data_IF_815245449486
#
_entry.id   IF_815245449486
#
_cell.length_a   1.000
_cell.length_b   1.000
_cell.length_c   1.000
_cell.angle_alpha   90.00
_cell.angle_beta   90.00
_cell.angle_gamma   90.00
#
_symmetry.space_group_name_H-M   'P 1'
#
loop_
_entity.id
_entity.type
_entity.pdbx_description
1 polymer ?
#
# COMPACT_ATOMS: atom_id res chain seq x y z
N UNK A 1 4.13 -2.97 -15.45
CA UNK A 1 4.04 -3.67 -14.94
C UNK A 1 2.64 -4.66 -14.73
N UNK A 2 2.15 -5.86 -14.65
CA UNK A 2 1.05 -6.82 -14.71
C UNK A 2 0.90 -7.50 -13.57
N UNK A 3 -0.08 -7.26 -12.98
CA UNK A 3 -0.33 -8.79 -11.64
C UNK A 3 0.83 -10.45 -11.81
N UNK A 4 0.27 -10.62 -12.80
CA UNK A 4 1.10 -11.94 -13.50
C UNK A 4 2.72 -11.98 -13.37
N UNK A 5 3.19 -10.43 -13.60
CA UNK A 5 4.85 -10.36 -13.41
C UNK A 5 5.13 -10.52 -11.61
N UNK A 6 4.17 -10.01 -10.32
CA UNK A 6 4.61 -10.46 -9.55
C UNK A 6 4.00 -11.95 -9.13
N UNK A 7 3.74 -12.87 -10.12
CA UNK A 7 3.19 -14.02 -9.95
C UNK A 7 1.63 -14.30 -9.06
N UNK A 8 1.09 -13.20 -9.57
CA UNK A 8 -0.42 -12.85 -8.88
C UNK A 8 -1.44 -13.57 -10.24
N UNK A 9 -1.37 -14.92 -10.24
CA UNK A 9 -2.40 -15.31 -11.16
C UNK A 9 -4.03 -15.34 -10.51
N UNK A 10 -4.52 -15.02 -11.76
CA UNK A 10 -6.16 -14.93 -11.65
C UNK A 10 -6.62 -15.55 -10.25
N UNK A 11 -6.34 -17.57 -10.38
CA UNK A 11 -6.77 -18.38 -9.68
C UNK A 11 -6.47 -18.16 -8.02
N UNK A 12 -4.93 -17.87 -8.02
CA UNK A 12 -4.53 -17.40 -6.63
C UNK A 12 -5.16 -16.24 -5.80
N UNK A 13 -5.68 -15.28 -7.12
CA UNK A 13 -6.23 -14.06 -6.28
C UNK A 13 -7.48 -14.39 -6.24
N UNK A 14 -8.00 -15.23 -6.73
CA UNK A 14 -9.69 -15.28 -6.26
C UNK A 14 -9.74 -16.31 -5.36
N UNK A 15 -8.93 -17.36 -5.10
CA UNK A 15 -8.62 -18.36 -3.99
C UNK A 15 -8.35 -17.16 -2.71
N UNK A 16 -7.01 -16.48 -2.48
CA UNK A 16 -6.92 -15.57 -1.47
C UNK A 16 -8.06 -14.69 -0.87
N UNK A 17 -9.45 -14.10 -1.76
CA UNK A 17 -10.24 -13.21 -1.62
C UNK A 17 -11.51 -13.85 -1.28
N UNK A 18 -11.38 -15.52 -1.82
CA UNK A 18 -12.27 -16.09 -1.09
C UNK A 18 -12.36 -16.86 0.33
N UNK A 19 -11.12 -17.10 0.21
CA UNK A 19 -10.89 -17.48 1.99
C UNK A 19 -10.76 -16.25 2.82
N UNK A 20 -10.75 -15.02 2.67
CA UNK A 20 -10.57 -14.13 3.05
C UNK A 20 -9.20 -13.27 4.05
N UNK A 21 -8.52 -13.76 2.91
CA UNK A 21 -7.33 -13.46 3.10
C UNK A 21 -6.45 -12.02 2.28
N UNK A 22 -7.80 -11.46 1.50
CA UNK A 22 -7.04 -10.67 1.09
C UNK A 22 -8.67 -10.08 1.02
N UNK A 23 -8.65 -8.50 1.29
CA UNK A 23 -9.82 -7.70 1.07
C UNK A 23 -9.65 -6.31 0.04
N UNK A 24 -10.58 -6.88 -0.95
CA UNK A 24 -10.77 -5.79 -2.12
C UNK A 24 -11.99 -4.62 -1.68
N UNK A 25 -11.53 -3.17 -2.04
CA UNK A 25 -12.10 -2.02 -2.57
C UNK A 25 -12.23 -1.32 -3.77
N UNK A 26 -13.17 -1.08 -4.48
CA UNK A 26 -13.68 -0.17 -5.47
C UNK A 26 -12.92 1.08 -4.92
N UNK A 27 -12.63 2.00 -6.13
CA UNK A 27 -12.60 3.54 -5.96
C UNK A 27 -13.70 3.91 -6.16
N UNK A 28 -14.06 5.12 -5.31
CA UNK A 28 -15.37 5.72 -5.65
C UNK A 28 -15.79 6.33 -6.50
N UNK A 29 -15.10 6.97 -7.16
CA UNK A 29 -14.97 7.56 -8.95
C UNK A 29 -14.56 6.59 -10.08
N UNK A 30 -14.09 5.21 -10.09
CA UNK A 30 -13.44 4.93 -10.79
C UNK A 30 -13.74 2.85 -10.83
N UNK A 31 -14.89 2.67 -11.24
CA UNK A 31 -15.17 1.24 -10.93
C UNK A 31 -14.00 0.51 -11.42
N UNK A 32 -13.30 0.79 -12.32
CA UNK A 32 -12.40 -0.39 -12.95
C UNK A 32 -11.05 -0.20 -11.63
N UNK A 33 -10.91 0.22 -10.94
CA UNK A 33 -9.74 0.58 -10.25
C UNK A 33 -10.30 0.49 -8.63
N UNK A 34 -9.16 -1.14 -8.01
CA UNK A 34 -9.15 -1.42 -7.16
C UNK A 34 -7.94 -1.24 -6.02
N UNK A 35 -8.24 -1.51 -4.64
CA UNK A 35 -6.93 -1.36 -3.88
C UNK A 35 -7.39 -2.70 -3.23
N UNK A 36 -6.04 -3.30 -2.76
CA UNK A 36 -6.57 -4.43 -1.79
C UNK A 36 -5.25 -4.72 -1.23
N UNK A 37 -5.76 -5.36 0.15
CA UNK A 37 -4.58 -5.38 1.36
C UNK A 37 -4.99 -6.99 1.89
N UNK A 38 -3.56 -7.52 2.06
CA UNK A 38 -4.11 -8.72 3.24
C UNK A 38 -4.66 -8.31 4.35
N UNK A 39 -5.68 -9.61 5.15
CA UNK A 39 -6.09 -9.34 6.02
C UNK A 39 -5.78 -9.57 7.56
N UNK A 40 -6.44 -9.54 8.43
CA UNK A 40 -5.55 -9.89 9.41
C UNK A 40 -5.52 -11.29 9.49
N UNK A 41 -6.61 -11.94 9.09
CA UNK A 41 -6.46 -13.35 8.90
C UNK A 41 -5.25 -13.93 8.34
N UNK A 42 -5.05 -13.26 7.02
CA UNK A 42 -3.55 -14.17 6.86
C UNK A 42 -2.73 -13.63 7.26
N UNK A 43 -2.23 -12.73 8.37
CA UNK A 43 -1.72 -12.28 9.37
C UNK A 43 -1.36 -13.47 10.37
N UNK A 44 -2.18 -13.48 11.01
CA UNK A 44 -2.72 -14.40 12.05
C UNK A 44 -2.39 -15.85 11.64
N UNK A 45 -2.72 -16.29 10.85
CA UNK A 45 -2.48 -17.62 10.10
C UNK A 45 -1.66 -17.92 9.24
N UNK A 46 -0.56 -16.92 8.93
CA UNK A 46 0.46 -16.60 8.36
C UNK A 46 0.62 -17.18 6.81
N UNK A 47 -0.70 -16.51 6.57
CA UNK A 47 -0.51 -17.65 4.41
C UNK A 47 -0.28 -16.21 3.80
N UNK A 48 1.17 -16.85 3.64
CA UNK A 48 2.33 -15.72 2.82
C UNK A 48 2.35 -16.27 1.79
N UNK A 49 1.67 -16.09 0.22
CA UNK A 49 1.92 -15.86 -1.04
C UNK A 49 2.43 -14.69 -1.62
N UNK A 50 2.26 -15.23 -3.14
CA UNK A 50 2.42 -13.60 -4.08
C UNK A 50 1.72 -12.62 -4.02
N UNK A 51 0.19 -13.22 -3.41
CA UNK A 51 -1.40 -12.43 -3.56
C UNK A 51 -0.59 -11.89 -1.90
N UNK A 52 -0.51 -12.61 -1.11
CA UNK A 52 -1.03 -11.99 0.57
C UNK A 52 0.25 -11.18 0.80
N UNK A 53 1.49 -11.61 0.42
CA UNK A 53 2.74 -10.31 0.05
C UNK A 53 2.78 -9.17 -0.72
N UNK A 54 1.97 -9.25 -1.74
CA UNK A 54 2.41 -7.84 -2.04
C UNK A 54 0.92 -6.67 -2.21
N UNK A 55 -0.45 -7.65 -1.76
CA UNK A 55 -1.41 -6.66 -1.39
C UNK A 55 -1.36 -6.87 0.15
N UNK A 56 -0.73 -4.83 -0.26
CA UNK A 56 -0.53 -4.38 0.70
C UNK A 56 -0.43 -2.63 0.56
N UNK A 57 -2.06 -2.46 0.14
CA UNK A 57 -1.92 -1.57 -0.49
C UNK A 57 -1.54 -1.41 -2.34
N UNK A 58 -2.03 -2.60 -2.51
CA UNK A 58 -1.77 -2.87 -4.08
C UNK A 58 -3.07 -2.02 -5.07
N UNK A 59 -2.69 -1.31 -5.95
CA UNK A 59 -3.82 -0.51 -6.72
C UNK A 59 -3.85 -0.52 -8.02
N UNK A 60 -4.68 -1.54 -8.78
CA UNK A 60 -4.30 -1.67 -10.11
C UNK A 60 -6.19 -1.89 -10.93
N UNK A 61 -5.78 -1.98 -12.04
CA UNK A 61 -7.28 -1.81 -13.08
C UNK A 61 -7.53 -3.70 -13.02
N UNK A 62 -8.88 -3.87 -12.60
CA UNK A 62 -9.45 -4.72 -12.59
C UNK A 62 -9.63 -5.34 -14.28
N UNK A 63 -9.77 -5.04 -14.73
CA UNK A 63 -10.01 -5.23 -16.38
C UNK A 63 -8.66 -6.08 -16.95
N UNK A 64 -7.89 -4.95 -16.85
CA UNK A 64 -6.42 -5.06 -18.01
C UNK A 64 -5.34 -5.75 -16.67
N UNK A 65 -5.56 -5.92 -15.44
CA UNK A 65 -4.96 -6.51 -14.33
C UNK A 65 -3.29 -5.45 -14.45
N UNK A 66 -3.29 -4.27 -14.94
CA UNK A 66 -2.32 -3.58 -15.14
C UNK A 66 -1.85 -3.02 -13.76
N UNK A 67 -1.31 -2.21 -13.18
CA UNK A 67 -0.49 -2.62 -11.78
C UNK A 67 -0.46 -0.37 -11.97
N UNK A 68 -0.99 -0.05 -11.38
CA UNK A 68 -1.44 1.26 -10.86
C UNK A 68 -0.37 1.47 -9.45
N UNK A 69 -0.29 1.39 -8.56
CA UNK A 69 0.44 1.83 -7.30
C UNK A 69 0.83 0.24 -7.08
N UNK A 70 2.18 0.01 -6.18
CA UNK A 70 3.15 -1.15 -6.02
C UNK A 70 3.34 -0.41 -5.04
N UNK A 71 3.19 -0.77 -3.53
CA UNK A 71 4.04 -0.35 -2.84
C UNK A 71 4.82 -1.77 -1.50
N UNK A 72 5.66 -1.48 -0.98
CA UNK A 72 6.71 -2.40 -0.68
C UNK A 72 6.27 -3.94 0.13
N UNK A 73 6.43 -4.64 -0.96
CA UNK A 73 5.68 -6.54 0.06
C UNK A 73 5.68 -6.39 1.78
N UNK A 74 4.83 -6.85 1.81
CA UNK A 74 4.65 -7.30 3.62
C UNK A 74 6.41 -7.92 3.79
N UNK A 75 6.55 -6.88 4.85
CA UNK A 75 8.02 -7.39 5.81
C UNK A 75 7.43 -7.77 7.26
N UNK A 76 8.57 -8.65 7.87
CA UNK A 76 7.91 -9.18 9.05
C UNK A 76 8.84 -8.27 10.22
N UNK A 77 8.31 -8.45 11.13
CA UNK A 77 9.24 -8.17 12.07
C UNK A 77 10.29 -9.54 12.77
N UNK A 78 11.24 -9.03 13.88
CA UNK A 78 12.31 -10.17 13.48
C UNK A 78 11.78 -11.62 14.27
N UNK A 79 10.87 -11.44 14.58
CA UNK A 79 10.23 -12.33 15.72
C UNK A 79 9.81 -13.28 14.61
N UNK A 80 8.84 -12.77 13.53
CA UNK A 80 8.45 -13.37 12.81
C UNK A 80 9.03 -14.16 11.28
N UNK A 81 11.19 -13.75 11.36
CA UNK A 81 11.25 -14.00 10.11
C UNK A 81 12.44 -15.32 10.29
N UNK A 82 11.52 -16.01 9.47
CA UNK A 82 12.67 -17.68 9.73
C UNK A 82 13.95 -18.16 9.34
N UNK A 83 14.35 -16.56 8.77
CA UNK A 83 15.42 -16.86 7.78
C UNK A 83 16.79 -16.53 8.59
N UNK A 84 17.52 -16.62 8.30
CA UNK A 84 19.25 -16.18 8.71
C UNK A 84 19.99 -14.89 9.13
N UNK A 85 20.44 -14.33 9.27
CA UNK A 85 20.40 -12.59 9.70
C UNK A 85 21.65 -12.32 8.45
N UNK A 86 21.15 -11.28 7.70
CA UNK A 86 21.63 -10.93 6.22
C UNK A 86 23.48 -10.81 6.87
N UNK A 87 24.48 -11.20 6.13
CA UNK A 87 26.19 -11.48 6.14
C UNK A 87 25.68 -9.58 6.28
N UNK A 88 25.27 -9.08 5.47
CA UNK A 88 25.77 -7.78 5.25
C UNK A 88 25.44 -6.73 6.20
N UNK A 89 25.82 -5.70 6.04
CA UNK A 89 25.29 -4.68 7.48
C UNK A 89 23.85 -4.21 6.77
N UNK A 90 23.04 -4.00 7.75
CA UNK A 90 21.59 -3.66 6.91
C UNK A 90 21.52 -2.02 6.89
N UNK A 91 21.03 -1.25 5.90
CA UNK A 91 20.50 -0.28 6.00
C UNK A 91 19.20 -0.11 7.48
N UNK A 92 19.90 1.28 8.08
CA UNK A 92 19.11 0.95 9.33
C UNK A 92 18.15 2.59 9.53
N UNK A 93 17.08 2.62 8.91
CA UNK A 93 15.90 3.99 9.44
C UNK A 93 15.14 3.70 10.53
N UNK A 94 14.11 5.17 10.63
CA UNK A 94 13.46 5.15 11.81
C UNK A 94 12.23 4.95 11.32
N UNK A 95 11.57 3.60 12.20
CA UNK A 95 10.15 3.63 11.74
C UNK A 95 9.09 4.84 12.44
N UNK A 96 8.68 5.78 11.90
CA UNK A 96 7.83 6.59 12.15
C UNK A 96 6.12 5.78 12.64
N UNK A 97 4.82 6.40 13.21
CA UNK A 97 4.37 6.01 13.76
C UNK A 97 2.78 6.72 13.33
N UNK A 98 3.26 6.31 11.91
CA UNK A 98 1.68 7.16 11.18
C UNK A 98 1.23 6.23 10.76
N UNK A 99 0.38 6.33 9.40
CA UNK A 99 -0.18 5.80 8.47
C UNK A 99 0.63 5.53 6.91
N UNK A 100 0.73 4.59 6.50
CA UNK A 100 1.20 4.39 5.29
C UNK A 100 0.44 5.42 4.01
N UNK A 101 1.26 6.25 3.71
CA UNK A 101 0.24 6.62 2.32
C UNK A 101 0.97 6.35 1.12
N UNK A 102 0.29 6.01 0.52
CA UNK A 102 0.64 4.94 -1.25
C UNK A 102 0.03 6.33 -2.84
N UNK A 103 0.83 6.76 -2.96
CA UNK A 103 0.18 7.70 -3.91
C UNK A 103 -0.14 6.68 -5.34
N UNK A 104 -0.78 6.79 -6.82
CA UNK A 104 -1.04 6.31 -7.54
C UNK A 104 -1.51 7.35 -8.41
N UNK A 105 -1.38 7.27 -9.81
CA UNK A 105 -1.55 8.06 -10.75
C UNK A 105 -2.66 7.97 -11.54
N UNK A 106 -3.90 8.96 -11.22
CA UNK A 106 -4.81 8.62 -12.53
C UNK A 106 -4.95 9.87 -12.90
N UNK A 107 -4.96 9.83 -14.94
CA UNK A 107 -5.06 11.00 -15.81
C UNK A 107 -3.98 11.94 -15.27
N UNK A 108 -3.04 11.48 -15.08
CA UNK A 108 -1.51 12.77 -15.42
C UNK A 108 -1.21 13.39 -13.68
N UNK A 109 -2.22 12.75 -12.92
CA UNK A 109 -2.73 13.88 -11.51
C UNK A 109 -2.58 12.25 -10.60
N UNK A 110 -1.32 13.28 -9.27
CA UNK A 110 -1.33 12.24 -8.27
C UNK A 110 -2.41 12.18 -7.20
N UNK A 111 -2.80 10.91 -6.96
CA UNK A 111 -3.40 10.71 -5.35
C UNK A 111 -2.90 9.94 -4.56
N UNK A 112 -3.19 9.87 -3.40
CA UNK A 112 -3.01 9.05 -2.43
C UNK A 112 -4.25 8.31 -1.48
N UNK A 113 -3.85 6.89 -1.32
CA UNK A 113 -4.25 6.05 -0.76
C UNK A 113 -3.55 5.52 0.70
N UNK A 114 -4.43 5.13 1.40
CA UNK A 114 -3.96 4.54 2.64
C UNK A 114 -3.98 2.84 2.07
N UNK A 115 -3.36 1.49 3.29
CA UNK A 115 -3.08 0.22 2.50
C UNK A 115 -4.09 -0.30 2.24
N UNK A 116 -5.79 0.35 2.50
CA UNK A 116 -7.13 -0.35 2.41
C UNK A 116 -7.76 0.47 2.16
N UNK A 117 -7.65 2.09 1.63
CA UNK A 117 -8.81 2.86 1.38
C UNK A 117 -8.42 3.94 0.57
N UNK A 118 -8.84 4.50 -0.24
CA UNK A 118 -8.89 5.70 -1.13
C UNK A 118 -9.42 6.76 -0.38
N UNK A 119 -10.19 6.69 0.54
CA UNK A 119 -10.84 8.05 1.31
C UNK A 119 -10.87 8.03 3.00
N UNK A 120 -9.76 7.30 3.95
CA UNK A 120 -9.70 7.49 4.77
C UNK A 120 -9.21 9.34 4.86
N UNK A 121 -9.58 9.38 6.46
CA UNK A 121 -9.26 10.82 6.21
C UNK A 121 -7.70 10.90 6.46
N UNK A 122 -6.70 9.87 6.88
CA UNK A 122 -5.24 10.10 6.29
C UNK A 122 -5.02 10.26 4.82
N UNK A 123 -5.63 9.71 3.96
CA UNK A 123 -5.67 9.51 2.46
C UNK A 123 -5.96 11.44 2.19
N UNK A 124 -7.02 11.62 2.59
CA UNK A 124 -7.56 13.24 2.37
C UNK A 124 -7.06 14.18 2.84
N UNK A 125 -5.88 13.99 4.03
CA UNK A 125 -5.19 15.21 4.68
C UNK A 125 -3.47 15.27 3.68
N UNK A 126 -3.23 13.67 3.25
CA UNK A 126 -2.02 13.34 2.57
C UNK A 126 -2.27 14.13 1.06
N UNK A 127 -3.31 14.14 0.68
CA UNK A 127 -4.01 14.94 -0.89
C UNK A 127 -4.27 16.21 -0.95
N UNK A 128 -4.46 16.79 0.50
CA UNK A 128 -4.04 18.24 1.08
C UNK A 128 -2.95 19.05 1.41
N UNK A 129 -2.11 18.17 2.04
CA UNK A 129 -0.64 18.31 1.76
C UNK A 129 0.16 17.94 0.07
N UNK A 130 -0.22 17.40 -0.45
CA UNK A 130 0.30 17.56 -1.63
C UNK A 130 -0.02 18.48 -2.63
N UNK A 131 -1.83 19.15 -2.78
CA UNK A 131 -1.81 20.16 -3.45
C UNK A 131 -1.35 21.16 -3.24
N UNK A 132 -1.42 21.47 -1.74
CA UNK A 132 -0.84 22.44 -1.50
C UNK A 132 0.81 22.97 -1.50
N UNK A 133 1.50 21.72 -1.09
CA UNK A 133 3.38 21.80 -1.55
C UNK A 133 3.73 21.37 -2.46
N UNK A 134 3.07 20.32 -3.20
CA UNK A 134 3.47 19.68 -4.06
C UNK A 134 2.84 19.13 -5.22
N UNK A 135 1.99 20.52 -5.88
CA UNK A 135 1.41 19.98 -6.86
C UNK A 135 1.77 20.52 -8.07
N UNK A 136 3.31 21.24 -7.97
CA UNK A 136 4.25 21.12 -9.59
C UNK A 136 5.09 20.27 -9.45
N UNK A 137 4.72 18.99 -8.42
CA UNK A 137 5.79 18.09 -8.81
C UNK A 137 5.32 17.46 -9.68
N UNK A 138 6.67 16.91 -10.80
CA UNK A 138 6.30 16.01 -11.47
C UNK A 138 6.83 14.66 -11.21
N UNK A 139 6.16 13.76 -11.09
CA UNK A 139 6.68 12.29 -11.02
C UNK A 139 6.06 11.35 -11.53
N UNK A 140 6.83 10.35 -12.22
CA UNK A 140 6.70 9.60 -13.71
C UNK A 140 5.58 9.28 -13.10
N UNK A 141 4.71 8.85 -13.82
CA UNK A 141 3.68 7.83 -13.81
C UNK A 141 3.82 6.04 -13.26
N UNK A 142 4.58 6.02 -13.61
CA UNK A 142 5.15 4.34 -13.55
C UNK A 142 5.98 4.16 -11.79
N UNK A 143 6.18 5.53 -11.31
CA UNK A 143 6.47 5.47 -9.67
C UNK A 143 5.41 5.77 -8.53
N UNK A 144 5.74 4.88 -8.00
CA UNK A 144 4.87 5.08 -6.79
C UNK A 144 5.89 5.31 -5.21
N UNK A 145 5.08 6.83 -4.56
CA UNK A 145 5.85 7.09 -3.42
C UNK A 145 4.98 6.39 -2.69
N UNK A 146 5.91 6.08 -1.58
CA UNK A 146 5.76 5.88 -0.38
C UNK A 146 6.24 6.72 0.91
N UNK A 147 4.89 7.49 1.72
CA UNK A 147 5.25 7.98 2.72
C UNK A 147 4.44 7.36 4.30
N UNK A 148 5.23 8.11 4.91
CA UNK A 148 4.26 8.38 6.30
C UNK A 148 3.79 9.41 6.66
N UNK A 149 2.39 9.28 6.76
CA UNK A 149 1.71 10.38 6.73
C UNK A 149 1.36 10.56 8.69
N UNK A 150 1.70 11.76 8.78
CA UNK A 150 1.59 12.40 10.30
C UNK A 150 0.94 13.18 10.52
N UNK A 151 -0.22 13.07 11.00
CA UNK A 151 -0.69 14.44 11.66
C UNK A 151 -2.00 14.42 12.75
N UNK A 152 -2.06 15.61 13.50
CA UNK A 152 -2.24 15.66 14.92
C UNK A 152 -3.72 14.63 15.14
N UNK A 153 -4.48 14.97 14.12
CA UNK A 153 -5.62 14.57 13.94
C UNK A 153 -6.24 12.94 13.74
N UNK A 154 -5.15 12.34 12.95
CA UNK A 154 -5.27 10.87 12.83
C UNK A 154 -4.28 10.20 13.67
N UNK A 155 -4.03 11.20 14.92
CA UNK A 155 -2.96 10.37 15.82
C UNK A 155 -2.90 8.71 16.34
N UNK A 156 -1.61 7.93 15.80
CA UNK A 156 -1.69 6.60 15.80
C UNK A 156 -1.30 6.21 17.41
N UNK A 157 0.08 6.31 17.99
CA UNK A 157 0.56 6.03 19.27
C UNK A 157 1.02 7.30 19.85
N UNK A 158 2.32 7.57 18.76
CA UNK A 158 3.00 8.56 18.81
C UNK A 158 2.85 10.18 18.91
N UNK A 159 3.18 10.66 19.99
CA UNK A 159 2.57 12.61 20.08
C UNK A 159 3.67 12.62 19.22
N UNK A 160 3.65 13.47 18.07
CA UNK A 160 4.85 13.91 16.69
C UNK A 160 4.19 15.62 17.39
N UNK A 161 5.43 16.54 17.85
CA UNK A 161 5.05 18.20 17.45
C UNK A 161 5.81 18.29 16.47
N UNK A 162 5.82 18.16 15.54
CA UNK A 162 6.54 18.18 14.30
C UNK A 162 5.37 19.72 13.87
N UNK A 163 6.26 20.93 14.00
CA UNK A 163 5.75 22.26 14.01
C UNK A 163 5.82 22.71 12.31
#
# INVERSE_FOLDING_TARGET
MFLEELGITAQLYSKMLLEGNIIEREHPDNPRIRIVDYTTNASFERVWNAVTLNCRGLIFDKVTRRIISLPFPKFFNFEEYKGGIPRKRPEITVQYDGSLGISYCLDNKIFWATRGSFESEQAKIAQEIWNEKYWNKNIPADITLLVEIIHPSTRVAVNYNFV
#
